data_IF_553008796839
#
_entry.id   IF_553008796839
#
_cell.length_a   1.000
_cell.length_b   1.000
_cell.length_c   1.000
_cell.angle_alpha   90.00
_cell.angle_beta   90.00
_cell.angle_gamma   90.00
#
_symmetry.space_group_name_H-M   'P 1'
#
loop_
_entity.id
_entity.type
_entity.pdbx_description
1 polymer ?
#
# COMPACT_ATOMS: atom_id res chain seq x y z
N UNK A 1 16.22 -18.99 22.73
CA UNK A 1 14.91 -18.85 23.93
C UNK A 1 14.25 -17.98 23.29
N UNK A 2 14.05 -16.52 22.22
CA UNK A 2 13.33 -15.53 22.22
C UNK A 2 12.65 -15.60 20.77
N UNK A 3 12.82 -17.17 19.99
CA UNK A 3 11.72 -17.45 18.61
C UNK A 3 10.46 -17.38 19.08
N UNK A 4 10.13 -18.03 20.36
CA UNK A 4 8.67 -18.29 20.52
C UNK A 4 7.68 -17.07 20.72
N UNK A 5 7.80 -15.85 20.91
CA UNK A 5 6.89 -14.90 20.99
C UNK A 5 6.22 -14.31 19.66
N UNK A 6 6.91 -14.60 18.44
CA UNK A 6 5.99 -13.99 17.37
C UNK A 6 5.36 -15.14 16.25
N UNK A 7 5.48 -16.04 16.32
CA UNK A 7 4.96 -17.02 15.79
C UNK A 7 3.17 -17.23 15.93
N UNK A 8 3.07 -17.14 17.24
CA UNK A 8 1.53 -16.99 17.92
C UNK A 8 0.44 -16.00 17.19
N UNK A 9 1.06 -15.15 16.92
CA UNK A 9 -0.07 -14.03 16.12
C UNK A 9 -0.34 -14.21 14.52
N UNK A 10 0.44 -14.85 14.18
CA UNK A 10 0.60 -14.63 12.65
C UNK A 10 -0.52 -16.30 12.33
N UNK A 11 0.28 -17.13 13.10
CA UNK A 11 -0.46 -18.47 12.92
C UNK A 11 -1.61 -18.32 13.39
N UNK A 12 -1.64 -17.57 14.81
CA UNK A 12 -3.49 -17.28 15.37
C UNK A 12 -4.59 -16.67 14.38
N UNK A 13 -3.93 -15.80 13.26
CA UNK A 13 -4.52 -14.92 12.37
C UNK A 13 -4.69 -15.85 10.80
N UNK A 14 -3.78 -16.78 10.90
CA UNK A 14 -4.28 -17.52 9.93
C UNK A 14 -5.09 -18.91 10.21
N UNK A 15 -4.72 -19.22 11.45
CA UNK A 15 -5.50 -20.38 11.98
C UNK A 15 -6.90 -20.08 12.56
N UNK A 16 -7.20 -18.91 13.20
CA UNK A 16 -8.29 -18.02 12.70
C UNK A 16 -9.54 -18.30 11.87
N UNK A 17 -8.15 -17.92 10.48
CA UNK A 17 -9.08 -17.70 9.23
C UNK A 17 -9.21 -18.31 8.71
N UNK A 18 -8.61 -19.64 9.05
CA UNK A 18 -9.26 -20.91 8.41
C UNK A 18 -10.53 -21.76 9.01
N UNK A 19 -10.67 -21.40 10.37
CA UNK A 19 -11.33 -21.76 11.88
C UNK A 19 -12.71 -21.02 10.91
N UNK A 20 -12.76 -19.74 10.75
CA UNK A 20 -14.08 -18.62 10.26
C UNK A 20 -14.52 -19.27 9.15
N UNK A 21 -13.98 -19.79 7.92
CA UNK A 21 -14.31 -20.09 7.10
C UNK A 21 -14.80 -21.54 6.83
N UNK A 22 -14.41 -22.40 7.44
CA UNK A 22 -15.22 -23.53 8.16
C UNK A 22 -16.46 -23.35 9.35
N UNK A 23 -16.28 -22.58 10.05
CA UNK A 23 -17.62 -21.90 10.60
C UNK A 23 -18.45 -21.74 9.98
N UNK A 24 -18.48 -20.62 9.36
CA UNK A 24 -19.29 -20.20 8.31
C UNK A 24 -19.81 -21.17 7.13
N UNK A 25 -19.07 -22.08 6.49
CA UNK A 25 -19.92 -23.01 6.04
C UNK A 25 -20.37 -24.17 6.91
N UNK A 26 -20.54 -24.14 8.15
CA UNK A 26 -21.27 -25.24 8.91
C UNK A 26 -22.64 -24.61 9.24
N UNK A 27 -22.45 -23.23 9.56
CA UNK A 27 -23.98 -22.45 10.16
C UNK A 27 -25.02 -22.09 8.86
N UNK A 28 -24.04 -21.98 7.34
CA UNK A 28 -25.04 -21.72 6.55
C UNK A 28 -25.86 -23.07 6.40
N UNK A 29 -25.75 -24.42 6.90
CA UNK A 29 -26.46 -25.64 6.55
C UNK A 29 -27.31 -25.43 8.06
N UNK A 30 -27.44 -24.78 8.81
CA UNK A 30 -28.22 -24.80 9.90
C UNK A 30 -29.10 -23.34 10.31
N UNK A 31 -30.05 -23.30 9.58
CA UNK A 31 -31.30 -21.86 10.10
C UNK A 31 -32.40 -22.64 10.01
N UNK A 32 -33.05 -22.86 11.26
CA UNK A 32 -34.34 -23.43 11.11
C UNK A 32 -35.41 -22.07 11.75
N UNK A 33 -36.19 -21.64 10.66
CA UNK A 33 -37.06 -20.65 10.98
C UNK A 33 -38.04 -20.57 12.01
N UNK A 34 -38.26 -20.22 13.47
CA UNK A 34 -39.35 -19.81 14.10
C UNK A 34 -39.59 -18.39 14.57
N UNK A 35 -41.04 -18.07 14.06
CA UNK A 35 -42.02 -17.02 14.04
C UNK A 35 -42.56 -16.84 15.68
N UNK A 36 -42.16 -16.06 16.52
CA UNK A 36 -43.31 -16.05 17.18
C UNK A 36 -43.92 -14.36 17.58
N UNK A 37 -44.81 -13.99 18.14
CA UNK A 37 -46.28 -13.05 18.04
C UNK A 37 -46.04 -11.92 19.38
N UNK A 38 -46.22 -10.83 18.80
CA UNK A 38 -46.21 -9.86 18.98
C UNK A 38 -47.15 -9.37 20.21
N UNK A 39 -46.78 -8.73 21.51
CA UNK A 39 -48.08 -7.76 22.21
C UNK A 39 -47.06 -7.21 22.98
N UNK A 40 -46.85 -5.66 23.27
CA UNK A 40 -47.33 -4.90 24.40
C UNK A 40 -45.66 -4.32 25.01
N UNK A 41 -45.30 -3.28 24.34
CA UNK A 41 -44.81 -2.44 25.30
C UNK A 41 -44.46 -1.07 24.16
N UNK A 42 -45.45 -0.45 24.03
CA UNK A 42 -45.41 0.76 23.63
C UNK A 42 -45.00 1.94 24.83
N UNK A 43 -43.95 2.86 24.60
CA UNK A 43 -43.89 4.07 24.68
C UNK A 43 -42.70 4.58 26.00
N UNK A 44 -41.82 3.28 26.20
CA UNK A 44 -40.01 3.36 26.80
C UNK A 44 -39.40 2.75 25.57
N UNK A 45 -39.50 2.81 24.40
CA UNK A 45 -38.67 2.15 23.45
C UNK A 45 -37.98 2.94 22.60
N UNK A 46 -37.96 4.44 22.83
CA UNK A 46 -37.11 5.63 21.95
C UNK A 46 -35.85 5.50 22.18
N UNK A 47 -35.60 4.61 23.52
CA UNK A 47 -34.16 4.54 23.58
C UNK A 47 -33.71 2.90 22.87
N UNK A 48 -34.23 2.52 21.82
CA UNK A 48 -33.48 1.77 21.01
C UNK A 48 -32.51 2.02 20.51
N UNK A 49 -31.18 1.30 20.91
CA UNK A 49 -30.18 1.51 20.82
C UNK A 49 -30.16 1.48 19.47
N UNK A 50 -29.21 2.70 19.01
CA UNK A 50 -28.40 3.06 18.13
C UNK A 50 -26.93 2.03 18.45
N UNK A 51 -27.27 0.66 17.49
CA UNK A 51 -26.70 -0.79 17.33
C UNK A 51 -26.26 -0.30 15.98
N UNK A 52 -24.55 -0.59 15.62
CA UNK A 52 -24.37 -0.44 14.61
C UNK A 52 -24.98 -1.39 13.52
N UNK A 53 -25.38 -2.64 13.70
CA UNK A 53 -26.50 -3.47 13.09
C UNK A 53 -27.71 -3.03 12.56
N UNK A 54 -27.88 -1.70 13.38
CA UNK A 54 -29.78 -1.54 12.97
C UNK A 54 -29.44 -0.54 12.17
N UNK A 55 -28.07 0.08 11.47
CA UNK A 55 -27.39 0.95 10.12
C UNK A 55 -27.95 -0.15 9.00
N UNK A 56 -28.54 0.40 8.22
CA UNK A 56 -29.03 0.02 6.63
C UNK A 56 -27.44 -0.74 6.14
N UNK A 57 -27.27 -2.47 5.70
CA UNK A 57 -26.37 -2.44 5.15
C UNK A 57 -25.64 -1.80 4.18
N UNK A 58 -26.30 -0.76 3.69
CA UNK A 58 -25.56 0.11 2.11
C UNK A 58 -24.59 1.07 2.79
N UNK A 59 -25.14 1.37 3.92
CA UNK A 59 -24.68 2.30 5.09
C UNK A 59 -23.59 2.08 5.70
N UNK A 60 -23.68 0.88 6.21
CA UNK A 60 -22.65 -0.16 6.77
C UNK A 60 -21.21 -0.84 5.77
N UNK A 61 -21.64 -0.71 4.51
CA UNK A 61 -20.83 -1.11 3.59
C UNK A 61 -20.04 0.10 3.08
N UNK A 62 -20.64 1.47 3.04
CA UNK A 62 -20.07 2.80 2.97
C UNK A 62 -18.80 3.24 3.97
N UNK A 63 -19.07 3.18 5.43
CA UNK A 63 -18.02 2.73 6.62
C UNK A 63 -17.14 1.98 6.53
N UNK A 64 -17.40 0.60 6.32
CA UNK A 64 -16.20 -0.51 5.63
C UNK A 64 -15.24 0.45 4.68
N UNK A 65 -15.53 0.75 3.81
CA UNK A 65 -15.03 1.58 2.90
C UNK A 65 -14.15 2.84 3.15
N UNK A 66 -14.41 3.61 4.33
CA UNK A 66 -14.09 4.42 4.78
C UNK A 66 -13.24 4.46 5.82
N UNK A 67 -13.36 3.30 6.71
CA UNK A 67 -12.35 2.48 7.71
C UNK A 67 -11.43 2.15 6.95
N UNK A 68 -11.17 1.54 5.83
CA UNK A 68 -10.37 1.04 4.63
C UNK A 68 -9.44 2.15 4.29
N UNK A 69 -10.17 2.76 4.25
CA UNK A 69 -9.26 4.22 3.17
C UNK A 69 -8.34 4.98 4.39
N UNK A 70 -9.13 4.89 5.61
CA UNK A 70 -8.19 5.67 6.63
C UNK A 70 -7.47 5.03 6.88
N UNK A 71 -7.51 3.27 6.78
CA UNK A 71 -6.45 2.74 7.48
C UNK A 71 -5.09 2.38 6.84
N UNK A 72 -5.52 2.54 5.70
CA UNK A 72 -4.94 2.52 4.70
C UNK A 72 -3.36 4.32 4.35
N UNK A 73 -4.20 5.12 5.08
CA UNK A 73 -3.31 6.62 4.91
C UNK A 73 -2.11 6.24 5.83
N UNK A 74 -0.77 6.78 4.90
CA UNK A 74 0.37 6.35 4.79
C UNK A 74 0.95 7.88 6.24
N UNK A 75 1.04 8.05 7.49
CA UNK A 75 1.30 8.80 8.44
C UNK A 75 3.12 8.49 8.31
N UNK A 76 3.56 9.60 8.45
CA UNK A 76 5.12 9.83 8.69
C UNK A 76 5.63 9.02 8.13
N UNK A 77 5.58 8.23 7.12
CA UNK A 77 6.38 7.53 6.19
C UNK A 77 6.24 5.94 6.74
N UNK A 78 5.25 5.42 7.89
CA UNK A 78 5.36 4.96 8.46
C UNK A 78 3.87 3.69 7.55
N UNK A 79 4.78 2.34 7.24
CA UNK A 79 4.05 1.21 7.24
C UNK A 79 2.28 0.92 7.91
N UNK A 80 1.39 1.52 7.16
CA UNK A 80 0.23 0.87 7.85
C UNK A 80 -0.12 -0.93 8.44
N UNK A 81 -0.72 -1.28 9.32
CA UNK A 81 -0.62 -2.77 9.47
C UNK A 81 -2.12 -3.71 8.82
N UNK A 82 -2.19 -4.34 9.23
CA UNK A 82 -3.40 -5.46 9.04
C UNK A 82 -4.46 -5.17 9.90
N UNK A 83 -4.21 -4.51 10.71
CA UNK A 83 -5.56 -4.82 11.71
C UNK A 83 -6.79 -4.09 11.56
N UNK A 84 -6.63 -3.50 10.46
CA UNK A 84 -8.53 -3.35 9.22
C UNK A 84 -9.22 -4.67 9.37
N UNK A 85 -8.70 -6.09 9.19
CA UNK A 85 -8.72 -7.54 9.17
C UNK A 85 -9.88 -7.58 10.69
N UNK A 86 -9.05 -7.10 11.62
CA UNK A 86 -9.98 -7.65 12.75
C UNK A 86 -11.21 -7.18 12.98
N UNK A 87 -11.70 -6.44 12.09
CA UNK A 87 -13.12 -5.90 12.18
C UNK A 87 -14.07 -7.52 11.79
N UNK A 88 -13.71 -8.44 11.06
CA UNK A 88 -13.99 -9.27 10.05
C UNK A 88 -14.51 -9.95 11.09
N UNK A 89 -13.83 -10.17 12.54
CA UNK A 89 -13.72 -11.05 13.68
C UNK A 89 -15.30 -11.05 14.89
N UNK A 90 -15.73 -9.71 14.37
CA UNK A 90 -16.79 -9.16 15.33
C UNK A 90 -17.75 -9.41 15.65
N UNK A 91 -18.38 -10.03 14.13
CA UNK A 91 -19.62 -11.03 13.82
C UNK A 91 -19.90 -11.55 12.22
N UNK A 92 -20.33 -12.72 12.48
CA UNK A 92 -20.71 -13.41 10.74
C UNK A 92 -21.32 -12.17 10.15
N UNK A 93 -22.18 -11.45 10.40
CA UNK A 93 -22.95 -10.56 9.48
C UNK A 93 -21.66 -9.34 8.99
N UNK A 94 -20.97 -8.85 9.97
CA UNK A 94 -20.27 -7.94 9.65
C UNK A 94 -19.02 -8.65 8.57
N UNK A 95 -18.00 -9.75 8.87
CA UNK A 95 -17.58 -10.46 7.77
C UNK A 95 -18.34 -10.72 6.72
N UNK A 96 -19.28 -11.52 6.62
CA UNK A 96 -20.12 -11.38 5.04
C UNK A 96 -20.17 -10.31 4.09
N UNK A 97 -20.55 -9.20 5.04
CA UNK A 97 -20.65 -7.52 4.34
C UNK A 97 -19.26 -7.52 3.69
N UNK A 98 -18.44 -7.02 4.97
CA UNK A 98 -17.23 -6.63 4.78
C UNK A 98 -16.09 -6.87 3.83
N UNK A 99 -15.51 -8.51 4.16
CA UNK A 99 -14.65 -9.32 3.36
C UNK A 99 -14.33 -9.11 1.89
N UNK A 100 -15.29 -8.46 1.34
CA UNK A 100 -14.85 -8.49 -0.20
C UNK A 100 -14.22 -6.70 0.10
N UNK A 101 -14.73 -6.01 0.55
CA UNK A 101 -14.03 -4.93 0.84
C UNK A 101 -12.33 -4.71 1.42
N UNK A 102 -12.75 -5.32 2.74
CA UNK A 102 -11.34 -5.15 3.60
C UNK A 102 -10.03 -6.36 2.91
N UNK A 103 -10.63 -7.25 2.28
CA UNK A 103 -9.79 -8.53 1.39
C UNK A 103 -8.93 -7.72 0.63
N UNK A 104 -9.05 -6.15 0.10
CA UNK A 104 -8.58 -6.17 -1.24
C UNK A 104 -7.40 -5.03 -1.02
N UNK A 105 -6.48 -5.31 0.56
CA UNK A 105 -5.64 -4.68 1.17
C UNK A 105 -4.89 -5.62 1.46
N UNK A 106 -3.35 -5.47 1.52
CA UNK A 106 -2.73 -6.23 2.81
C UNK A 106 -1.58 -5.35 2.61
N UNK A 107 -0.92 -5.75 4.01
CA UNK A 107 0.42 -4.85 4.46
C UNK A 107 1.33 -6.08 5.30
N UNK A 108 2.25 -5.76 4.56
CA UNK A 108 3.46 -7.02 5.08
C UNK A 108 4.76 -6.24 5.11
N UNK A 109 4.98 -6.73 6.28
CA UNK A 109 6.22 -5.88 7.04
C UNK A 109 7.53 -6.46 7.35
N UNK A 110 7.61 -7.79 7.09
CA UNK A 110 8.96 -8.50 6.95
C UNK A 110 8.92 -9.76 6.18
N UNK A 111 9.83 -10.17 5.31
CA UNK A 111 10.12 -10.79 4.45
C UNK A 111 9.15 -12.46 5.00
N UNK A 112 9.13 -12.75 6.41
CA UNK A 112 8.81 -14.12 6.57
C UNK A 112 6.98 -13.95 6.92
N UNK A 113 6.34 -12.75 6.55
CA UNK A 113 5.35 -12.00 6.71
C UNK A 113 4.97 -12.52 5.31
N UNK A 114 5.87 -12.03 4.18
CA UNK A 114 5.50 -12.04 2.64
C UNK A 114 5.81 -13.67 2.33
N UNK A 115 6.51 -14.54 2.71
CA UNK A 115 6.94 -16.07 2.55
C UNK A 115 5.83 -16.74 3.09
N UNK A 116 5.20 -16.38 3.92
CA UNK A 116 3.71 -16.80 4.49
C UNK A 116 2.62 -16.74 3.64
N UNK A 117 2.69 -15.26 3.03
CA UNK A 117 1.34 -14.81 2.30
C UNK A 117 1.72 -15.51 0.79
N UNK A 118 2.55 -15.43 0.37
CA UNK A 118 2.83 -16.01 -0.77
C UNK A 118 2.68 -17.57 -1.00
N UNK A 119 3.38 -18.27 0.65
CA UNK A 119 2.63 -19.89 0.31
C UNK A 119 1.27 -20.30 0.57
N UNK A 120 0.52 -19.28 0.91
CA UNK A 120 -0.84 -19.51 1.62
C UNK A 120 -1.66 -18.79 0.60
N UNK A 121 -1.38 -18.14 -0.21
CA UNK A 121 -2.80 -16.82 -0.74
C UNK A 121 -2.67 -17.71 -2.12
N UNK A 122 -4.14 -18.49 -2.04
CA UNK A 122 -4.73 -19.08 -3.15
C UNK A 122 -5.31 -18.14 -4.24
N UNK A 123 -5.47 -18.79 -5.28
CA UNK A 123 -5.47 -17.48 -6.78
C UNK A 123 -6.67 -16.93 -6.95
N UNK A 124 -7.65 -17.33 -5.93
CA UNK A 124 -9.10 -16.41 -5.78
C UNK A 124 -8.57 -15.67 -4.92
N UNK A 125 -7.68 -15.61 -4.31
CA UNK A 125 -7.54 -14.20 -2.93
C UNK A 125 -6.22 -13.30 -3.67
N UNK A 126 -5.68 -14.21 -4.53
CA UNK A 126 -4.11 -13.27 -4.93
C UNK A 126 -5.37 -12.46 -6.11
N UNK A 127 -6.47 -12.54 -6.59
CA UNK A 127 -6.97 -11.98 -7.61
C UNK A 127 -7.92 -11.07 -6.86
N UNK A 128 -8.68 -10.67 -5.79
CA UNK A 128 -9.14 -10.30 -4.90
C UNK A 128 -7.88 -8.54 -5.01
N UNK A 129 -6.74 -9.09 -4.41
CA UNK A 129 -5.91 -7.77 -3.80
C UNK A 129 -5.56 -6.80 -4.87
N UNK A 130 -6.36 -5.31 -4.69
CA UNK A 130 -5.80 -4.37 -5.63
C UNK A 130 -4.52 -3.53 -5.17
N UNK A 131 -4.58 -3.43 -3.72
CA UNK A 131 -3.23 -2.88 -2.78
C UNK A 131 -1.95 -3.43 -2.20
N UNK A 132 -1.24 -3.50 -1.97
CA UNK A 132 -0.25 -4.24 -1.29
C UNK A 132 0.63 -2.69 -0.71
N UNK A 133 1.24 -3.42 0.84
CA UNK A 133 2.05 -2.42 1.27
C UNK A 133 3.18 -3.14 1.21
N UNK A 134 4.54 -3.32 1.03
CA UNK A 134 5.19 -4.17 1.03
C UNK A 134 6.67 -3.47 2.07
N UNK A 135 7.21 -3.99 3.08
CA UNK A 135 8.39 -3.82 3.40
C UNK A 135 9.32 -4.66 3.29
N UNK A 136 10.48 -4.03 2.39
CA UNK A 136 11.32 -4.69 2.01
C UNK A 136 12.50 -4.46 2.30
N UNK A 137 13.12 -6.08 2.21
CA UNK A 137 14.30 -5.97 2.50
C UNK A 137 15.50 -6.44 1.30
N UNK A 138 14.71 -6.66 0.02
CA UNK A 138 15.43 -6.63 -0.80
C UNK A 138 15.56 -8.20 -1.64
N UNK A 139 14.74 -9.14 -0.94
CA UNK A 139 14.68 -10.72 -1.06
C UNK A 139 13.51 -11.36 -1.49
N UNK A 140 12.17 -10.74 -1.82
CA UNK A 140 10.85 -11.41 -2.24
C UNK A 140 11.03 -11.28 -3.74
N UNK A 141 10.54 -12.62 -4.43
CA UNK A 141 9.18 -12.72 -5.10
C UNK A 141 7.69 -12.26 -5.18
N UNK A 142 7.43 -11.07 -6.01
CA UNK A 142 6.09 -10.99 -6.07
C UNK A 142 5.05 -11.71 -7.36
N UNK A 143 6.14 -12.28 -8.16
CA UNK A 143 5.70 -12.55 -9.59
C UNK A 143 4.08 -12.73 -9.94
N UNK A 144 3.48 -13.14 -8.81
CA UNK A 144 2.13 -13.98 -9.55
C UNK A 144 1.23 -12.34 -8.68
N UNK A 145 1.38 -11.50 -7.92
CA UNK A 145 0.24 -10.88 -7.79
C UNK A 145 -0.47 -9.38 -8.34
N UNK A 146 -1.84 -9.94 -9.14
CA UNK A 146 -2.30 -8.50 -9.69
C UNK A 146 -2.57 -7.43 -9.36
N UNK A 147 -1.41 -6.95 -8.10
CA UNK A 147 -1.69 -5.34 -7.49
C UNK A 147 -1.90 -4.52 -8.66
N UNK A 148 -2.93 -3.68 -8.43
CA UNK A 148 -2.75 -2.26 -8.80
C UNK A 148 -2.08 -1.10 -8.51
N UNK A 149 -2.03 -1.11 -6.76
CA UNK A 149 -1.30 -0.39 -6.11
C UNK A 149 -0.37 -0.81 -5.48
N UNK A 150 1.14 -0.52 -5.63
CA UNK A 150 2.00 -0.87 -4.55
C UNK A 150 2.76 0.21 -4.03
N UNK A 151 2.50 -0.14 -2.63
CA UNK A 151 3.73 0.80 -1.83
C UNK A 151 4.93 0.07 -1.17
N UNK A 152 5.78 0.49 -1.00
CA UNK A 152 6.83 -0.26 -0.95
C UNK A 152 7.68 0.96 0.35
N UNK A 153 7.76 -0.05 1.48
CA UNK A 153 8.64 1.03 2.57
C UNK A 153 9.76 0.03 3.15
N UNK A 154 10.32 1.27 3.76
CA UNK A 154 11.96 0.75 3.99
C UNK A 154 11.88 -0.35 5.27
N UNK A 155 12.36 -1.32 5.53
CA UNK A 155 12.46 -2.46 6.41
C UNK A 155 13.04 -1.61 7.58
N UNK A 156 12.02 -1.67 8.50
CA UNK A 156 13.16 -1.31 9.80
C UNK A 156 13.84 -2.72 10.68
N UNK A 157 14.89 -3.04 10.00
CA UNK A 157 15.63 -4.33 10.54
C UNK A 157 15.90 -3.78 12.37
N UNK A 158 15.05 -4.77 12.83
CA UNK A 158 15.52 -4.88 14.18
C UNK A 158 17.10 -4.75 14.24
N UNK A 159 17.50 -3.45 15.43
CA UNK A 159 18.88 -3.04 15.32
C UNK A 159 20.08 -4.04 15.36
N UNK A 160 20.11 -5.26 15.50
CA UNK A 160 21.40 -5.83 15.20
C UNK A 160 21.64 -6.01 13.93
N UNK A 161 20.89 -5.99 12.57
CA UNK A 161 21.18 -5.89 11.65
C UNK A 161 22.35 -4.64 11.23
N UNK A 162 21.97 -3.77 11.97
CA UNK A 162 22.07 -2.38 11.85
C UNK A 162 23.74 -2.42 12.00
N UNK A 163 24.44 -3.14 13.16
CA UNK A 163 26.07 -3.38 13.48
C UNK A 163 26.69 -4.15 12.49
N UNK A 164 26.04 -4.54 11.37
CA UNK A 164 26.82 -5.33 10.34
C UNK A 164 26.72 -4.11 9.35
N UNK A 165 25.99 -3.31 9.28
CA UNK A 165 26.22 -2.47 8.29
C UNK A 165 27.04 -0.93 8.35
N UNK A 166 26.91 -0.79 9.58
CA UNK A 166 28.18 0.12 9.65
C UNK A 166 29.35 0.25 9.64
N UNK A 167 30.18 -1.47 9.38
CA UNK A 167 31.42 -1.77 8.91
C UNK A 167 31.91 -1.71 7.66
N UNK A 168 30.91 -1.60 6.86
CA UNK A 168 31.52 -0.96 5.23
C UNK A 168 30.46 -0.62 4.12
N UNK A 169 31.82 0.64 3.85
CA UNK A 169 31.12 1.64 3.39
C UNK A 169 31.15 1.53 1.69
N UNK A 170 30.66 0.18 1.85
CA UNK A 170 30.34 -0.36 0.38
C UNK A 170 29.07 0.39 -0.03
N UNK A 171 29.00 1.01 -1.03
CA UNK A 171 27.61 1.76 -1.32
C UNK A 171 26.55 0.69 -1.71
N UNK A 172 25.77 0.00 -1.04
CA UNK A 172 24.84 -0.86 -1.20
C UNK A 172 23.57 -0.06 -2.18
N UNK A 173 23.45 -0.46 -2.68
CA UNK A 173 21.92 0.07 -3.84
C UNK A 173 20.98 -1.35 -3.42
N UNK A 174 19.74 -0.95 -3.22
CA UNK A 174 18.54 -1.51 -3.33
C UNK A 174 18.73 -2.09 -4.68
N UNK A 175 18.53 -3.51 -5.00
CA UNK A 175 17.66 -3.80 -6.18
C UNK A 175 16.43 -4.57 -6.04
N UNK A 176 15.63 -3.65 -5.21
CA UNK A 176 13.98 -4.31 -4.48
C UNK A 176 13.52 -4.71 -6.10
N UNK A 177 13.64 -3.70 -7.40
CA UNK A 177 12.45 -4.39 -8.28
C UNK A 177 13.05 -5.67 -9.31
N UNK A 178 13.79 -5.87 -8.83
CA UNK A 178 14.88 -6.69 -9.94
C UNK A 178 14.43 -8.46 -8.35
N UNK A 179 14.35 -8.00 -7.20
CA UNK A 179 14.29 -9.21 -6.74
C UNK A 179 12.37 -9.42 -6.65
N UNK A 180 11.44 -8.19 -6.65
CA UNK A 180 10.32 -8.28 -6.75
C UNK A 180 9.54 -8.59 -7.66
N UNK A 181 10.34 -8.48 -9.34
CA UNK A 181 10.09 -9.16 -10.15
C UNK A 181 11.24 -9.25 -11.24
N UNK A 182 11.62 -10.67 -10.97
CA UNK A 182 12.29 -11.25 -11.33
C UNK A 182 11.89 -11.90 -12.99
N UNK A 183 11.12 -12.00 -13.04
CA UNK A 183 10.86 -12.77 -14.86
C UNK A 183 9.47 -11.82 -15.27
N UNK A 184 8.90 -11.30 -14.50
CA UNK A 184 7.84 -10.43 -15.36
C UNK A 184 7.81 -9.21 -14.39
N UNK A 185 7.51 -7.94 -15.45
CA UNK A 185 6.60 -6.58 -14.69
C UNK A 185 5.08 -6.83 -14.26
N UNK A 186 4.81 -6.72 -13.22
CA UNK A 186 2.92 -6.52 -13.15
C UNK A 186 2.30 -6.02 -14.38
N UNK A 187 1.56 -6.63 -15.40
CA UNK A 187 0.99 -6.00 -16.18
C UNK A 187 -0.21 -4.85 -16.34
N UNK A 188 -0.47 -4.68 -15.03
CA UNK A 188 -1.49 -3.70 -14.72
C UNK A 188 -1.27 -2.58 -13.26
N UNK A 189 0.02 -2.24 -13.14
CA UNK A 189 0.38 -1.40 -11.72
C UNK A 189 -0.17 -0.21 -12.19
N UNK A 190 -0.94 0.19 -11.91
CA UNK A 190 -1.18 2.23 -11.56
C UNK A 190 -0.31 2.76 -10.72
N UNK A 191 -0.47 2.65 -9.23
CA UNK A 191 0.22 3.24 -8.54
C UNK A 191 1.33 2.55 -7.82
N UNK A 192 2.53 3.39 -7.91
CA UNK A 192 3.81 2.99 -6.98
C UNK A 192 4.34 4.06 -6.09
N UNK A 193 4.71 3.39 -5.01
CA UNK A 193 4.93 5.02 -4.26
C UNK A 193 6.14 4.02 -3.59
N UNK A 194 7.44 4.54 -3.40
CA UNK A 194 8.55 4.67 -2.59
C UNK A 194 8.55 5.47 -1.32
N UNK A 195 8.44 4.88 -0.47
CA UNK A 195 8.64 5.27 1.52
C UNK A 195 10.12 4.81 2.14
N UNK A 196 10.93 5.80 1.62
CA UNK A 196 12.28 5.06 2.01
C UNK A 196 13.15 6.76 2.80
N UNK A 197 13.81 6.04 3.85
CA UNK A 197 14.99 6.93 4.45
C UNK A 197 15.50 7.94 2.99
N UNK A 198 16.15 8.90 3.62
CA UNK A 198 17.46 9.43 2.78
C UNK A 198 18.32 9.05 2.04
N UNK A 199 18.76 7.86 3.55
CA UNK A 199 19.84 7.26 2.93
C UNK A 199 19.75 5.93 2.37
N UNK A 200 18.80 5.30 1.82
CA UNK A 200 18.68 4.17 1.38
C UNK A 200 18.92 4.59 -0.40
N UNK A 201 19.30 4.43 -0.88
CA UNK A 201 20.00 4.49 -2.84
C UNK A 201 18.95 3.25 -3.21
N UNK A 202 18.12 3.88 -4.23
CA UNK A 202 17.11 2.89 -4.70
C UNK A 202 16.93 3.54 -6.27
N UNK A 203 17.07 1.89 -7.30
CA UNK A 203 16.85 2.69 -8.66
C UNK A 203 16.09 2.12 -8.78
N UNK A 204 14.50 3.13 -9.09
CA UNK A 204 13.42 2.98 -9.31
C UNK A 204 13.07 2.91 -10.97
N UNK A 205 11.51 2.30 -11.47
CA UNK A 205 11.53 1.92 -12.45
C UNK A 205 12.07 1.26 -13.36
N UNK A 206 13.54 0.09 -12.73
CA UNK A 206 14.22 -0.64 -13.45
C UNK A 206 13.58 -1.59 -14.53
N UNK A 207 12.80 -2.27 -13.75
CA UNK A 207 11.97 -3.45 -13.85
C UNK A 207 10.54 -3.06 -14.25
N UNK A 208 10.01 -2.28 -13.44
CA UNK A 208 8.19 -1.70 -13.56
C UNK A 208 8.44 -1.08 -14.94
N UNK A 209 7.18 -1.55 -15.72
CA UNK A 209 6.99 -0.77 -16.96
C UNK A 209 6.55 0.40 -16.83
N UNK A 210 6.26 1.54 -16.62
CA UNK A 210 6.17 2.91 -16.32
C UNK A 210 4.77 3.18 -17.55
N UNK A 211 4.44 2.20 -18.83
CA UNK A 211 3.59 2.72 -19.40
C UNK A 211 2.14 2.50 -19.35
N UNK A 212 1.86 1.85 -17.95
CA UNK A 212 0.56 1.97 -17.31
C UNK A 212 0.24 2.49 -15.48
N UNK A 213 1.47 3.19 -15.49
CA UNK A 213 1.66 3.74 -14.28
C UNK A 213 0.85 4.96 -14.15
N UNK A 214 0.19 5.76 -13.12
CA UNK A 214 -0.54 6.99 -13.33
C UNK A 214 -0.06 7.50 -12.09
N UNK A 215 0.53 6.76 -10.68
CA UNK A 215 0.76 7.89 -9.76
C UNK A 215 1.83 7.18 -9.50
N UNK A 216 2.93 8.27 -9.51
CA UNK A 216 4.12 7.63 -8.77
C UNK A 216 4.65 8.73 -7.73
N UNK A 217 5.14 8.13 -6.58
CA UNK A 217 6.10 8.70 -5.37
C UNK A 217 6.98 8.22 -5.03
N UNK A 218 7.91 8.92 -5.26
CA UNK A 218 9.33 8.74 -4.67
C UNK A 218 10.02 9.52 -3.59
N UNK A 219 10.59 9.13 -2.73
CA UNK A 219 11.17 9.46 -1.43
C UNK A 219 12.76 8.52 -1.53
N UNK A 220 13.69 9.13 -0.23
CA UNK A 220 14.86 8.61 -0.30
C UNK A 220 15.77 8.67 -1.65
N UNK A 221 17.04 8.12 -1.46
CA UNK A 221 18.04 8.12 -2.76
C UNK A 221 17.63 7.75 -4.15
N UNK A 222 16.42 8.35 -4.75
CA UNK A 222 16.22 7.59 -5.83
C UNK A 222 17.23 8.11 -7.45
N UNK A 223 17.36 7.15 -7.82
CA UNK A 223 17.78 7.35 -9.26
C UNK A 223 17.04 6.50 -10.31
N UNK A 224 16.67 7.49 -11.92
CA UNK A 224 16.22 6.40 -12.72
C UNK A 224 17.03 6.22 -13.85
N UNK A 225 17.35 4.88 -14.00
CA UNK A 225 18.33 4.48 -15.36
C UNK A 225 18.58 4.82 -16.31
N UNK A 226 16.80 4.90 -16.44
CA UNK A 226 16.47 5.29 -18.04
C UNK A 226 15.58 6.05 -18.60
N UNK A 227 15.56 6.79 -19.85
CA UNK A 227 14.23 7.82 -20.12
C UNK A 227 12.94 6.45 -19.87
N UNK A 228 12.28 6.88 -18.97
CA UNK A 228 10.75 6.15 -18.81
C UNK A 228 9.58 6.64 -19.59
N UNK A 229 9.15 5.70 -20.31
CA UNK A 229 7.49 6.41 -21.91
C UNK A 229 6.88 6.18 -20.49
N UNK A 230 6.53 7.63 -19.56
CA UNK A 230 5.71 7.64 -18.99
C UNK A 230 4.48 8.60 -19.34
N UNK A 231 3.75 8.45 -20.34
CA UNK A 231 2.96 8.59 -21.40
C UNK A 231 1.68 8.20 -20.13
N UNK A 232 1.33 7.44 -19.58
CA UNK A 232 0.06 7.54 -18.41
C UNK A 232 0.51 7.67 -17.20
N UNK A 233 1.80 8.49 -16.77
CA UNK A 233 1.90 9.13 -15.31
C UNK A 233 0.65 10.34 -15.37
N UNK A 234 -0.09 11.04 -14.27
CA UNK A 234 -0.88 11.38 -14.15
C UNK A 234 -0.56 12.81 -12.70
N UNK A 235 -0.32 11.94 -11.59
CA UNK A 235 0.37 12.45 -10.60
C UNK A 235 1.52 11.59 -10.28
N UNK A 236 2.17 13.08 -10.07
CA UNK A 236 3.59 12.87 -9.59
C UNK A 236 3.97 13.58 -8.34
N UNK A 237 4.38 12.47 -7.41
CA UNK A 237 4.99 12.69 -5.61
C UNK A 237 6.24 12.53 -5.44
N UNK A 238 6.98 13.84 -5.43
CA UNK A 238 8.50 13.65 -4.84
C UNK A 238 8.75 14.44 -3.45
N UNK A 239 9.09 13.29 -2.66
CA UNK A 239 9.10 14.03 -1.22
C UNK A 239 10.13 13.62 -0.59
N UNK A 240 11.13 14.31 0.36
CA UNK A 240 12.28 13.90 0.79
C UNK A 240 13.31 13.59 0.09
N UNK A 241 13.23 13.15 -1.06
CA UNK A 241 14.11 13.19 -2.42
C UNK A 241 15.55 13.20 -2.10
N UNK A 242 16.79 12.98 -2.53
CA UNK A 242 18.13 13.11 -1.74
C UNK A 242 18.93 12.36 -2.67
N UNK A 243 20.35 13.10 -3.17
CA UNK A 243 20.77 12.99 -3.94
C UNK A 243 20.38 13.96 -5.07
N UNK A 244 21.75 14.37 -5.89
CA UNK A 244 22.06 14.99 -7.28
C UNK A 244 21.29 14.19 -8.63
N UNK A 245 20.17 13.79 -8.46
CA UNK A 245 19.89 13.19 -9.70
C UNK A 245 19.06 13.86 -10.69
N UNK A 246 17.64 14.24 -9.95
CA UNK A 246 16.88 15.36 -9.73
C UNK A 246 17.36 16.44 -10.13
N UNK A 247 18.70 17.13 -9.22
CA UNK A 247 19.71 18.32 -9.00
C UNK A 247 19.85 19.03 -10.93
N UNK A 248 20.37 17.96 -11.48
CA UNK A 248 20.86 17.75 -13.08
C UNK A 248 20.03 17.83 -14.24
N UNK A 249 18.83 17.43 -13.70
CA UNK A 249 17.95 16.88 -14.76
C UNK A 249 16.31 17.56 -14.81
N UNK A 250 16.29 17.92 -15.98
CA UNK A 250 15.05 18.61 -16.11
C UNK A 250 13.24 17.31 -15.67
N UNK A 251 12.46 17.67 -15.43
CA UNK A 251 11.21 16.39 -15.33
C UNK A 251 10.45 15.65 -16.24
N UNK A 252 10.83 16.80 -17.50
CA UNK A 252 10.61 16.18 -18.69
C UNK A 252 11.37 15.07 -19.53
N UNK A 253 12.91 15.59 -19.03
CA UNK A 253 13.78 14.91 -19.59
C UNK A 253 13.33 13.44 -18.88
N UNK A 254 13.40 13.22 -17.17
CA UNK A 254 13.08 12.00 -16.25
C UNK A 254 11.55 11.53 -16.26
N UNK A 255 10.51 12.30 -16.95
CA UNK A 255 9.24 11.74 -17.02
C UNK A 255 8.64 11.40 -18.65
N UNK A 256 9.48 11.15 -19.62
CA UNK A 256 9.20 11.43 -21.33
C UNK A 256 7.46 11.18 -21.26
N UNK A 257 7.24 12.28 -21.71
CA UNK A 257 5.57 12.22 -22.33
C UNK A 257 4.38 11.96 -21.71
N UNK A 258 4.94 12.51 -20.06
CA UNK A 258 3.97 12.31 -18.91
C UNK A 258 3.27 13.75 -19.10
N UNK A 259 1.63 13.83 -19.42
CA UNK A 259 0.52 14.67 -18.89
C UNK A 259 0.20 15.27 -17.74
N UNK A 260 0.94 14.87 -17.04
CA UNK A 260 1.03 15.35 -15.09
C UNK A 260 -0.21 16.33 -15.15
N UNK A 261 -1.32 15.74 -14.10
CA UNK A 261 -2.37 16.30 -14.02
C UNK A 261 -1.89 16.96 -12.79
N UNK A 262 -1.14 16.36 -11.31
CA UNK A 262 -0.93 17.06 -10.07
C UNK A 262 0.42 16.65 -10.09
N UNK A 263 1.32 17.62 -9.36
CA UNK A 263 2.30 17.46 -9.07
C UNK A 263 2.39 17.87 -7.85
N UNK A 264 3.51 17.07 -6.85
CA UNK A 264 3.22 17.64 -5.12
C UNK A 264 5.02 17.60 -5.14
N UNK A 265 5.51 18.37 -4.36
CA UNK A 265 6.99 18.55 -4.13
C UNK A 265 6.84 18.95 -2.64
N UNK A 266 7.66 18.21 -1.79
CA UNK A 266 8.13 18.20 -0.47
C UNK A 266 9.55 18.04 -0.45
N UNK A 267 10.06 19.15 0.28
CA UNK A 267 11.15 18.94 1.00
C UNK A 267 11.43 18.36 2.42
N UNK A 268 11.75 16.99 2.22
CA UNK A 268 11.80 16.10 3.51
C UNK A 268 12.91 16.61 4.23
N UNK A 269 14.01 16.48 3.63
CA UNK A 269 15.69 16.77 4.43
C UNK A 269 16.37 17.74 4.23
N UNK A 270 17.52 18.38 4.97
CA UNK A 270 17.91 19.89 4.78
C UNK A 270 18.91 19.89 3.75
N UNK A 271 19.45 18.69 3.27
CA UNK A 271 20.29 18.39 2.17
C UNK A 271 19.59 17.80 0.89
N UNK A 272 18.59 17.94 1.01
CA UNK A 272 17.38 17.00 -0.28
C UNK A 272 17.47 17.88 -1.46
N UNK A 273 17.04 17.05 -2.54
CA UNK A 273 16.53 17.55 -3.56
C UNK A 273 15.86 19.28 -3.63
N UNK A 274 16.30 19.76 -4.11
CA UNK A 274 15.80 21.19 -4.53
C UNK A 274 14.85 21.65 -5.94
N UNK A 275 13.60 22.39 -5.85
CA UNK A 275 13.15 22.21 -6.80
C UNK A 275 13.57 24.14 -7.01
N UNK A 276 13.95 24.09 -8.66
CA UNK A 276 14.67 25.31 -8.93
C UNK A 276 13.63 25.19 -10.51
N UNK A 277 14.57 26.72 -10.75
CA UNK A 277 13.54 27.51 -12.28
C UNK A 277 13.15 26.52 -13.37
N UNK A 278 14.64 25.51 -13.24
CA UNK A 278 14.44 24.50 -14.71
C UNK A 278 13.25 23.65 -14.39
N UNK A 279 13.48 23.12 -13.62
CA UNK A 279 11.99 22.31 -13.05
C UNK A 279 10.71 22.61 -13.14
N UNK A 280 10.65 24.08 -12.92
CA UNK A 280 9.33 24.78 -12.65
C UNK A 280 9.27 24.84 -14.56
N UNK A 281 9.91 25.26 -15.10
CA UNK A 281 9.53 25.11 -16.74
C UNK A 281 9.69 24.22 -17.53
N UNK A 282 9.80 23.00 -16.82
CA UNK A 282 9.88 21.50 -17.32
C UNK A 282 8.35 20.94 -17.04
N UNK A 283 7.68 21.63 -15.95
CA UNK A 283 6.58 20.99 -15.73
C UNK A 283 5.32 22.28 -16.23
N UNK A 284 5.85 22.90 -16.51
CA UNK A 284 4.88 23.95 -17.58
C UNK A 284 4.72 24.22 -18.86
N UNK A 285 6.03 23.93 -19.40
CA UNK A 285 6.89 23.22 -21.20
C UNK A 285 6.44 22.03 -21.74
N UNK A 286 6.28 21.32 -20.72
CA UNK A 286 5.78 19.55 -20.95
C UNK A 286 5.08 19.35 -21.88
N UNK A 287 4.70 18.46 -22.31
CA UNK A 287 3.91 17.92 -23.64
C UNK A 287 2.76 18.31 -23.76
N UNK A 288 1.57 18.82 -22.40
CA UNK A 288 0.32 19.03 -21.88
C UNK A 288 0.59 20.25 -21.07
N UNK A 289 1.27 21.07 -21.37
CA UNK A 289 1.03 21.91 -19.72
C UNK A 289 -0.28 22.56 -19.34
N UNK A 290 -1.32 22.23 -20.16
CA UNK A 290 -2.49 22.71 -19.39
C UNK A 290 -3.28 21.18 -18.83
N UNK A 291 -2.88 20.51 -18.37
CA UNK A 291 -3.33 19.09 -17.48
C UNK A 291 -3.19 19.44 -16.62
N UNK A 292 -2.00 20.04 -16.09
CA UNK A 292 -1.47 20.39 -14.77
C UNK A 292 -2.28 21.33 -13.76
N UNK A 293 -3.23 20.73 -13.11
CA UNK A 293 -4.47 21.48 -11.94
C UNK A 293 -3.96 21.59 -11.08
N UNK A 294 -2.87 20.68 -10.59
CA UNK A 294 -2.59 21.05 -9.04
C UNK A 294 -0.93 21.20 -8.93
N UNK A 295 -0.23 22.15 -8.19
CA UNK A 295 0.99 22.65 -8.02
C UNK A 295 0.81 22.95 -6.41
N UNK A 296 1.48 22.02 -6.18
CA UNK A 296 1.34 21.89 -3.96
C UNK A 296 2.64 21.50 -3.62
N UNK A 297 3.00 22.57 -2.63
CA UNK A 297 4.19 22.16 -1.75
C UNK A 297 3.34 21.15 -0.90
N UNK A 298 4.23 20.06 -0.41
CA UNK A 298 3.86 19.31 0.57
C UNK A 298 4.28 19.83 2.00
N UNK A 299 2.93 20.09 2.57
CA UNK A 299 3.19 21.00 4.26
C UNK A 299 3.36 19.13 4.72
N UNK A 300 4.69 19.21 5.39
CA UNK A 300 5.46 17.94 6.54
C UNK A 300 4.51 18.41 7.78
#
# INVERSE_FOLDING_TARGET
MLERRGKGAIEMLLALWERLETEAAVHAASAPVAARDASESSYMEVQGRLHFLGIPPELRLAIYHLYLEEHQRVHENRQPTNAHLRLLLISHQVCEEAQSILRQYISLKNERQIELFLWNVGDKRASCLTFADVANDGRVELSELSVKHLRVFEYEATPYLSLYQTVSRTRWSWQFEAAMYPAACPLRLLSYELYLSPEVRVQALEQIRSHHLRTLRLSGNCQLLREHDTSSLRNLIITGVTGSYFDQRRLDQCFLDAPLESFMYGMGHRLGFEIRNHHLQSLVSGPRPQHLRKLQPSNQ
#
